data_IF_541703795732
#
_entry.id   IF_541703795732
#
_cell.length_a   1.000
_cell.length_b   1.000
_cell.length_c   1.000
_cell.angle_alpha   90.00
_cell.angle_beta   90.00
_cell.angle_gamma   90.00
#
_symmetry.space_group_name_H-M   'P 1'
#
loop_
_entity.id
_entity.type
_entity.pdbx_description
1 polymer ?
#
# COMPACT_ATOMS: atom_id res chain seq x y z
N UNK A 1 -21.09 9.58 11.52
CA UNK A 1 -19.17 10.07 11.80
C UNK A 1 -19.30 9.84 10.28
N UNK A 2 -19.36 8.70 9.23
CA UNK A 2 -19.17 8.28 8.39
C UNK A 2 -19.07 9.57 6.79
N UNK A 3 -20.33 9.80 6.75
CA UNK A 3 -20.60 10.61 5.68
C UNK A 3 -20.13 11.78 5.62
N UNK A 4 -19.65 12.26 6.91
CA UNK A 4 -18.99 13.97 7.15
C UNK A 4 -17.62 13.16 6.80
N UNK A 5 -16.81 12.38 7.19
CA UNK A 5 -15.32 11.67 6.59
C UNK A 5 -15.26 11.88 5.17
N UNK A 6 -16.04 10.80 4.59
CA UNK A 6 -16.27 10.94 3.29
C UNK A 6 -16.49 12.34 2.73
N UNK A 7 -17.03 13.27 2.85
CA UNK A 7 -17.45 14.86 2.52
C UNK A 7 -16.37 15.34 2.80
N UNK A 8 -15.55 15.36 3.41
CA UNK A 8 -14.43 15.96 4.30
C UNK A 8 -13.30 15.49 3.08
N UNK A 9 -12.89 14.48 2.96
CA UNK A 9 -12.09 13.68 2.04
C UNK A 9 -11.97 13.97 0.98
N UNK A 10 -13.14 13.76 0.16
CA UNK A 10 -13.39 14.50 -1.13
C UNK A 10 -13.08 15.78 -1.44
N UNK A 11 -12.60 16.71 -0.55
CA UNK A 11 -12.61 18.06 -1.01
C UNK A 11 -11.15 18.23 -0.44
N UNK A 12 -10.10 17.44 0.11
CA UNK A 12 -8.98 17.77 0.50
C UNK A 12 -8.08 17.68 -0.88
N UNK A 13 -6.96 19.07 -0.90
CA UNK A 13 -6.23 18.95 -2.25
C UNK A 13 -4.87 17.52 -1.81
N UNK A 14 -4.44 16.69 -2.76
CA UNK A 14 -3.83 15.69 -2.76
C UNK A 14 -2.09 16.43 -2.32
N UNK A 15 -1.17 16.08 -1.18
CA UNK A 15 -0.09 16.28 -1.48
C UNK A 15 0.96 16.21 -2.25
N UNK A 16 1.19 17.19 -3.04
CA UNK A 16 2.14 16.83 -4.12
C UNK A 16 3.57 16.88 -3.53
N UNK A 17 4.40 17.95 -2.74
CA UNK A 17 5.52 18.21 -1.78
C UNK A 17 6.36 17.04 -1.28
N UNK A 18 7.09 16.98 -2.40
CA UNK A 18 8.32 15.89 -1.65
C UNK A 18 8.66 15.95 -0.15
N UNK A 19 9.01 15.41 0.45
CA UNK A 19 9.61 15.28 2.24
C UNK A 19 10.34 16.36 2.22
N UNK A 20 10.88 17.66 2.52
CA UNK A 20 11.84 18.49 3.21
C UNK A 20 12.56 17.65 4.21
N UNK A 21 14.07 18.15 3.25
CA UNK A 21 15.16 17.49 3.72
C UNK A 21 15.76 17.98 4.81
N UNK A 22 15.95 17.14 5.70
CA UNK A 22 17.48 17.64 6.53
C UNK A 22 17.89 16.05 7.61
N UNK A 23 18.82 15.30 6.31
CA UNK A 23 20.18 14.88 7.25
C UNK A 23 19.72 13.03 6.60
N UNK A 24 21.05 12.41 6.23
CA UNK A 24 21.42 11.01 6.20
C UNK A 24 20.37 9.75 5.53
N UNK A 25 20.78 9.63 4.39
CA UNK A 25 20.51 8.81 3.10
C UNK A 25 20.01 7.23 3.55
N UNK A 26 20.39 6.71 4.79
CA UNK A 26 19.52 5.13 4.70
C UNK A 26 18.72 4.45 5.97
N UNK A 27 18.04 6.00 6.47
CA UNK A 27 16.90 5.63 6.77
C UNK A 27 15.74 6.31 5.75
N UNK A 28 16.16 6.86 4.97
CA UNK A 28 15.11 7.44 3.57
C UNK A 28 15.12 6.38 2.73
N UNK A 29 15.34 5.82 2.29
CA UNK A 29 14.47 4.81 1.07
C UNK A 29 13.24 4.00 1.38
N UNK A 30 12.50 3.40 2.25
CA UNK A 30 11.74 3.57 2.59
C UNK A 30 10.28 4.92 2.22
N UNK A 31 10.91 5.74 2.62
CA UNK A 31 10.26 7.50 2.62
C UNK A 31 10.41 7.67 1.14
N UNK A 32 11.64 7.69 0.85
CA UNK A 32 11.02 7.76 -0.99
C UNK A 32 10.67 6.94 -1.50
N UNK A 33 10.20 5.55 -1.20
CA UNK A 33 9.32 4.51 -1.85
C UNK A 33 7.86 4.79 -1.68
N UNK A 34 7.53 5.42 -0.50
CA UNK A 34 6.19 5.31 -0.08
C UNK A 34 5.70 7.03 -0.75
N UNK A 35 6.83 8.02 -0.25
CA UNK A 35 6.15 9.24 -1.70
C UNK A 35 5.74 9.13 -2.84
N UNK A 36 6.89 8.64 -3.38
CA UNK A 36 6.91 8.35 -4.57
C UNK A 36 5.96 6.83 -5.91
N UNK A 37 5.78 6.20 -4.57
CA UNK A 37 4.65 5.24 -4.55
C UNK A 37 3.07 6.15 -4.69
N UNK A 38 3.28 6.72 -3.85
CA UNK A 38 2.04 7.40 -3.35
C UNK A 38 1.53 8.62 -4.34
N UNK A 39 2.76 9.68 -4.91
CA UNK A 39 2.69 10.23 -6.14
C UNK A 39 1.98 9.34 -7.56
N UNK A 40 2.79 8.60 -7.38
CA UNK A 40 2.82 7.80 -8.91
C UNK A 40 0.93 6.89 -9.00
N UNK A 41 0.65 6.32 -7.46
CA UNK A 41 -0.85 5.47 -7.62
C UNK A 41 -1.90 6.73 -7.44
N UNK A 42 -1.89 8.54 -7.22
CA UNK A 42 -1.76 9.35 -6.91
C UNK A 42 -2.17 10.01 -8.90
N UNK A 43 -1.44 9.73 -9.67
CA UNK A 43 -1.35 10.03 -10.95
C UNK A 43 -1.94 9.17 -11.54
N UNK A 44 -2.26 7.99 -11.61
CA UNK A 44 -2.31 6.60 -12.19
C UNK A 44 -3.75 6.68 -12.04
N UNK A 45 -4.60 7.02 -10.65
CA UNK A 45 -5.81 6.75 -9.98
C UNK A 45 -5.45 5.40 -9.87
N UNK A 46 -4.57 4.86 -8.89
CA UNK A 46 -4.64 3.17 -9.16
C UNK A 46 -4.87 3.18 -7.22
N UNK A 47 -5.56 2.47 -6.74
CA UNK A 47 -5.08 1.81 -5.41
C UNK A 47 -3.74 1.26 -4.76
N UNK A 48 -3.46 1.28 -3.65
CA UNK A 48 -2.32 1.14 -3.61
C UNK A 48 -2.06 -0.64 -3.12
N UNK A 49 -1.52 -1.33 -3.65
CA UNK A 49 -1.49 -2.92 -2.85
C UNK A 49 0.09 -2.98 -1.87
N UNK A 50 0.30 -3.08 -0.38
CA UNK A 50 1.43 -3.46 0.21
C UNK A 50 1.31 -4.94 1.22
N UNK A 51 2.27 -5.78 1.04
CA UNK A 51 1.83 -7.31 2.01
C UNK A 51 3.23 -6.09 3.22
N UNK A 52 3.07 -6.60 4.44
CA UNK A 52 3.27 -6.16 5.44
C UNK A 52 3.45 -6.92 6.60
N UNK A 53 4.74 -7.50 7.57
CA UNK A 53 4.50 -8.26 8.53
C UNK A 53 4.76 -7.01 9.54
N UNK A 54 5.14 -6.02 9.45
CA UNK A 54 5.10 -5.18 10.48
C UNK A 54 4.23 -4.04 10.91
N UNK A 55 3.84 -3.21 9.36
CA UNK A 55 3.17 -2.51 9.25
C UNK A 55 3.51 -1.44 8.60
N UNK A 56 4.80 -1.47 8.90
CA UNK A 56 5.77 -0.04 8.56
C UNK A 56 5.76 0.68 7.94
N UNK A 57 5.66 -0.01 6.35
CA UNK A 57 5.35 0.59 5.18
C UNK A 57 4.18 0.98 4.64
N UNK A 58 2.67 0.61 5.35
CA UNK A 58 1.43 0.92 5.24
C UNK A 58 1.51 2.40 5.70
N UNK A 59 1.88 1.89 7.58
CA UNK A 59 1.81 3.30 8.02
C UNK A 59 2.45 4.18 7.15
N UNK A 60 3.23 4.27 6.32
CA UNK A 60 4.45 5.18 5.98
C UNK A 60 2.89 6.00 4.59
N UNK A 61 2.70 4.96 4.03
CA UNK A 61 1.78 5.42 2.68
C UNK A 61 1.05 5.90 3.12
N UNK A 62 0.58 5.49 4.57
CA UNK A 62 -1.12 6.36 5.39
C UNK A 62 -0.75 7.84 5.74
N UNK A 63 0.89 8.21 5.92
CA UNK A 63 1.26 9.48 6.23
C UNK A 63 1.06 10.16 4.73
N UNK A 64 1.39 9.92 3.91
CA UNK A 64 1.46 10.38 2.68
C UNK A 64 0.33 10.56 2.24
N UNK A 65 -1.11 10.37 2.59
CA UNK A 65 -2.25 10.58 1.83
C UNK A 65 -2.56 10.25 0.66
N UNK A 66 -2.77 8.92 0.08
CA UNK A 66 -2.99 8.91 -1.09
C UNK A 66 -4.06 9.10 -1.60
N UNK A 67 -5.09 9.59 -2.40
CA UNK A 67 -6.06 9.33 -2.89
C UNK A 67 -6.92 8.34 -3.11
N UNK A 68 -6.29 7.20 -3.30
CA UNK A 68 -6.96 5.88 -3.12
C UNK A 68 -6.31 4.95 -2.27
N UNK A 69 -7.41 4.01 -2.17
CA UNK A 69 -7.00 2.84 -0.96
C UNK A 69 -6.32 1.98 -1.08
N UNK A 70 -5.20 1.74 -0.14
CA UNK A 70 -3.95 1.12 0.40
C UNK A 70 -4.67 0.19 1.09
N UNK A 71 -4.62 -1.41 0.34
CA UNK A 71 -5.14 -2.39 0.54
C UNK A 71 -3.56 -3.41 1.13
N UNK A 72 -3.52 -3.01 2.59
CA UNK A 72 -2.68 -3.32 3.22
C UNK A 72 -2.60 -4.94 3.93
N UNK A 73 -1.89 -5.68 3.18
CA UNK A 73 -1.77 -7.78 3.91
C UNK A 73 -1.20 -7.49 4.35
N UNK A 74 -1.57 -8.46 5.12
CA UNK A 74 -0.38 -8.89 6.73
C UNK A 74 -0.88 -10.64 6.95
N UNK A 75 -0.11 -11.11 7.21
CA UNK A 75 -0.27 -12.61 8.14
C UNK A 75 -0.38 -12.58 9.34
N UNK A 76 -0.30 -11.73 9.86
CA UNK A 76 -0.71 -11.51 11.50
C UNK A 76 -1.72 -10.28 12.13
N UNK A 77 -2.35 -10.84 12.87
CA UNK A 77 -3.57 -10.44 12.84
C UNK A 77 -3.98 -9.11 14.17
N UNK A 78 -2.89 -9.11 14.50
CA UNK A 78 -2.54 -8.04 15.79
C UNK A 78 -1.98 -6.56 14.80
N UNK A 79 -1.59 -7.43 13.73
CA UNK A 79 -1.20 -5.98 12.99
C UNK A 79 -2.26 -5.53 12.03
N UNK A 80 -3.21 -6.25 11.26
CA UNK A 80 -4.66 -6.05 10.86
C UNK A 80 -5.27 -5.46 11.66
N UNK A 81 -5.63 -5.24 12.64
CA UNK A 81 -6.26 -4.56 14.07
C UNK A 81 -5.79 -3.17 13.82
N UNK A 82 -4.28 -3.20 14.15
CA UNK A 82 -3.36 -1.61 14.23
C UNK A 82 -4.06 -0.51 12.91
N UNK A 83 -3.31 -1.34 11.78
CA UNK A 83 -3.28 -0.67 10.81
C UNK A 83 -4.99 -0.32 10.49
N UNK A 84 -6.11 -0.83 10.88
CA UNK A 84 -7.22 -0.28 10.39
C UNK A 84 -7.64 1.40 11.53
N UNK A 85 -6.40 1.32 11.81
CA UNK A 85 -6.38 3.00 12.64
C UNK A 85 -6.12 3.69 11.47
N UNK A 86 -5.37 3.93 10.44
CA UNK A 86 -4.89 4.29 9.89
C UNK A 86 -5.58 4.48 8.37
N UNK A 87 -5.58 6.26 8.35
CA UNK A 87 -6.68 6.95 6.87
C UNK A 87 -6.10 6.13 5.61
N UNK A 88 -7.03 5.48 5.32
CA UNK A 88 -6.87 5.35 3.71
C UNK A 88 -6.66 3.50 3.95
N UNK A 89 -5.78 3.12 4.31
CA UNK A 89 -5.54 1.56 4.67
C UNK A 89 -7.44 0.86 4.98
N UNK A 90 -6.52 -0.07 4.00
CA UNK A 90 -7.93 -0.93 4.58
C UNK A 90 -6.79 -2.55 4.88
N UNK A 91 -6.64 -2.84 6.03
CA UNK A 91 -6.28 -4.07 6.20
C UNK A 91 -6.64 -5.47 5.73
N UNK A 92 -5.93 -6.72 5.66
CA UNK A 92 -6.54 -7.54 5.10
C UNK A 92 -5.48 -8.59 5.58
N UNK A 93 -6.07 -9.48 6.42
CA UNK A 93 -5.27 -10.80 6.65
C UNK A 93 -5.38 -11.68 5.68
N UNK A 94 -4.39 -12.02 5.41
CA UNK A 94 -3.69 -13.60 4.62
C UNK A 94 -2.57 -14.12 4.56
N UNK A 95 -2.35 -15.33 5.09
CA UNK A 95 -0.90 -16.01 4.96
C UNK A 95 -0.09 -15.96 3.77
N UNK A 96 0.95 -15.08 3.88
CA UNK A 96 1.73 -15.21 2.67
C UNK A 96 2.74 -16.87 2.50
N UNK A 97 2.48 -16.77 1.14
CA UNK A 97 3.59 -17.97 0.11
C UNK A 97 5.09 -17.44 0.22
N UNK A 98 5.93 -18.70 0.16
CA UNK A 98 7.61 -18.01 -0.08
C UNK A 98 7.40 -17.77 -1.48
N UNK A 99 6.29 -17.91 -2.45
CA UNK A 99 6.27 -17.47 -4.18
C UNK A 99 5.30 -15.87 -3.62
N UNK A 100 5.91 -15.03 -4.11
CA UNK A 100 5.62 -13.73 -4.54
C UNK A 100 4.92 -13.60 -5.40
N UNK A 101 4.59 -14.18 -6.41
CA UNK A 101 3.72 -14.39 -7.69
C UNK A 101 2.30 -14.70 -6.99
N UNK A 102 2.56 -16.11 -6.77
CA UNK A 102 1.68 -16.52 -5.78
C UNK A 102 0.57 -15.76 -4.59
N UNK A 103 1.71 -15.36 -4.11
CA UNK A 103 0.71 -14.05 -3.13
C UNK A 103 0.41 -13.24 -3.34
N UNK A 104 0.94 -12.69 -4.43
CA UNK A 104 0.33 -11.31 -5.25
C UNK A 104 -1.13 -12.08 -5.79
N UNK A 105 -0.94 -13.18 -7.04
CA UNK A 105 -1.96 -13.59 -7.76
C UNK A 105 -3.81 -14.24 -6.86
N UNK A 106 -3.62 -14.64 -5.18
CA UNK A 106 -3.99 -14.60 -4.23
C UNK A 106 -4.66 -13.42 -3.55
N UNK A 107 -3.50 -12.47 -3.51
CA UNK A 107 -4.62 -10.71 -3.04
C UNK A 107 -5.39 -10.34 -3.97
N UNK A 108 -5.20 -10.87 -5.08
CA UNK A 108 -5.87 -10.07 -6.64
C UNK A 108 -7.31 -10.94 -6.61
N UNK A 109 -7.26 -12.07 -6.04
CA UNK A 109 -8.41 -12.89 -6.22
C UNK A 109 -9.09 -12.23 -5.05
N UNK A 110 -8.85 -12.01 -3.80
CA UNK A 110 -9.58 -11.91 -2.48
C UNK A 110 -9.71 -10.16 -2.92
N UNK A 111 -9.02 -9.54 -3.53
CA UNK A 111 -9.61 -8.36 -4.28
C UNK A 111 -10.79 -8.06 -4.82
N UNK A 112 -10.86 -9.20 -5.73
CA UNK A 112 -11.77 -9.23 -7.31
C UNK A 112 -12.92 -9.64 -6.66
N UNK A 113 -13.12 -11.37 -5.75
CA UNK A 113 -14.38 -11.55 -4.67
C UNK A 113 -14.64 -11.02 -3.76
N UNK A 114 -14.58 -9.78 -3.56
CA UNK A 114 -14.63 -8.58 -2.26
C UNK A 114 -15.23 -7.58 -3.09
N UNK A 115 -15.25 -7.37 -4.74
CA UNK A 115 -15.59 -5.76 -5.36
C UNK A 115 -14.91 -5.22 -4.77
N UNK A 116 -13.62 -5.38 -4.73
CA UNK A 116 -12.61 -4.22 -4.05
C UNK A 116 -11.85 -3.40 -5.49
N UNK A 117 -11.50 -4.30 -6.46
CA UNK A 117 -11.12 -3.84 -7.35
C UNK A 117 -12.19 -4.87 -8.45
N UNK A 118 -11.74 -3.96 -10.15
CA UNK A 118 -12.51 -4.42 -11.08
C UNK A 118 -11.29 -5.02 -11.65
N UNK A 119 -11.83 -6.28 -12.65
CA UNK A 119 -10.94 -7.26 -13.71
C UNK A 119 -10.69 -6.02 -14.70
N UNK A 120 -9.16 -5.91 -15.18
CA UNK A 120 -8.84 -4.80 -16.20
C UNK A 120 -8.62 -3.62 -15.45
N UNK A 121 -8.54 -3.14 -13.78
CA UNK A 121 -8.05 -2.04 -13.75
C UNK A 121 -6.39 -2.73 -13.29
N UNK A 122 -6.13 -1.21 -13.47
CA UNK A 122 -4.67 -0.92 -12.39
C UNK A 122 -4.38 -0.99 -11.22
N UNK A 123 -3.48 -1.98 -9.93
CA UNK A 123 -2.86 -1.58 -9.09
C UNK A 123 -1.38 -1.26 -8.69
N UNK A 124 -1.06 -0.23 -7.88
CA UNK A 124 0.02 -0.04 -7.62
C UNK A 124 1.28 -0.79 -6.17
N UNK A 125 1.40 -1.75 -6.88
CA UNK A 125 2.56 -2.66 -6.15
C UNK A 125 3.70 -2.11 -5.20
N UNK A 126 3.46 -2.00 -3.94
CA UNK A 126 4.59 -1.48 -3.51
C UNK A 126 5.37 -2.30 -2.59
N UNK A 127 6.93 -3.01 -2.54
CA UNK A 127 7.53 -3.45 -2.21
C UNK A 127 9.05 -3.13 -1.46
N UNK A 128 8.69 -2.48 -0.33
CA UNK A 128 10.14 -1.64 0.39
C UNK A 128 9.69 -2.13 1.61
N UNK A 129 10.79 -2.37 2.19
CA UNK A 129 11.07 -3.28 3.92
C UNK A 129 12.26 -3.67 4.20
N UNK A 130 13.06 -3.43 5.10
CA UNK A 130 14.37 -4.16 5.49
C UNK A 130 14.53 -5.46 5.82
N UNK A 131 12.99 -5.93 5.86
CA UNK A 131 12.67 -7.73 6.12
C UNK A 131 12.31 -8.20 4.95
N UNK A 132 12.66 -8.83 4.16
CA UNK A 132 11.80 -9.67 2.95
C UNK A 132 10.93 -10.18 3.49
N UNK A 133 9.67 -10.71 2.24
CA UNK A 133 8.44 -11.15 3.13
C UNK A 133 9.02 -12.32 2.19
N UNK A 134 9.70 -13.09 1.36
CA UNK A 134 9.49 -14.60 0.25
C UNK A 134 10.82 -13.99 -0.40
N UNK A 135 11.95 -12.68 0.07
CA UNK A 135 13.12 -12.39 -1.04
C UNK A 135 13.98 -12.67 0.13
N UNK A 136 15.83 -13.84 -0.31
CA UNK A 136 16.65 -13.38 0.61
C UNK A 136 17.42 -11.98 0.64
N UNK A 137 17.21 -11.32 -0.41
CA UNK A 137 18.22 -9.75 -0.62
C UNK A 137 16.47 -8.47 -0.23
N UNK A 138 17.19 -7.55 0.17
CA UNK A 138 16.27 -6.21 0.45
C UNK A 138 16.53 -5.66 -0.95
N UNK A 139 15.16 -5.82 -1.66
CA UNK A 139 14.94 -4.72 -2.68
C UNK A 139 13.93 -4.14 -2.69
N UNK A 140 13.77 -2.61 -3.25
CA UNK A 140 12.97 -2.01 -3.02
C UNK A 140 12.12 -1.89 -4.46
N UNK A 141 11.17 -1.64 -4.90
CA UNK A 141 10.01 -1.76 -6.15
C UNK A 141 8.97 -1.05 -6.36
N UNK A 142 8.55 -0.32 -7.32
CA UNK A 142 7.10 0.35 -7.17
C UNK A 142 6.66 -0.52 -8.74
N UNK A 143 5.77 -1.14 -8.66
CA UNK A 143 5.23 -2.01 -9.56
C UNK A 143 3.83 -1.42 -10.23
N UNK A 144 3.53 -1.34 -11.49
CA UNK A 144 1.81 -0.82 -12.05
C UNK A 144 1.73 -2.15 -12.41
N UNK A 145 0.67 -2.82 -12.10
CA UNK A 145 -0.10 -4.37 -11.97
C UNK A 145 -1.28 -4.04 -13.13
N UNK A 146 -1.92 -4.80 -14.13
CA UNK A 146 -2.90 -5.17 -14.28
C UNK A 146 -3.58 -6.19 -13.96
N UNK A 147 -4.95 -5.85 -12.72
CA UNK A 147 -5.96 -6.58 -12.51
C UNK A 147 -6.44 -7.71 -13.53
N UNK A 148 -6.21 -9.24 -13.68
CA UNK A 148 -6.53 -10.16 -14.52
C UNK A 148 -7.45 -11.04 -13.32
N UNK A 149 -8.62 -11.63 -13.98
CA UNK A 149 -9.46 -12.85 -12.87
C UNK A 149 -8.54 -14.29 -13.72
#
# INVERSE_FOLDING_TARGET
MHTVALRTESSLPVNTMPPVHSGTYKGHMGEMFAFHSTTMANTLNTPIIVFTRTGSMAILLSHYRPSSTIFAFTNEERIKQRLALYQGVMPIYMQFSDDAEETFSRALKLLLDKNLVKEGEHVTLVQSGAQPIWREESTHHIQVRKVRA
#
